data_IF_892298422844
#
_entry.id   IF_892298422844
#
_cell.length_a   1.000
_cell.length_b   1.000
_cell.length_c   1.000
_cell.angle_alpha   90.00
_cell.angle_beta   90.00
_cell.angle_gamma   90.00
#
_symmetry.space_group_name_H-M   'P 1'
#
loop_
_entity.id
_entity.type
_entity.pdbx_description
1 polymer ?
#
# COMPACT_ATOMS: atom_id res chain seq x y z
N UNK A 1 -13.94 0.68 85.36
CA UNK A 1 -14.63 0.65 84.05
C UNK A 1 -14.78 1.46 83.07
N UNK A 2 -14.78 1.22 81.73
CA UNK A 2 -14.74 1.81 80.51
C UNK A 2 -13.74 2.69 80.39
N UNK A 3 -13.37 3.32 78.91
CA UNK A 3 -13.37 2.59 77.68
C UNK A 3 -12.28 3.11 77.10
N UNK A 4 -11.69 2.16 76.33
CA UNK A 4 -10.77 3.28 75.34
C UNK A 4 -11.10 3.92 73.59
N UNK A 5 -10.46 4.79 73.83
CA UNK A 5 -10.23 5.39 72.39
C UNK A 5 -9.37 5.90 71.53
N UNK A 6 -9.06 5.13 70.41
CA UNK A 6 -7.91 4.92 69.30
C UNK A 6 -7.97 6.19 68.53
N UNK A 7 -7.56 7.07 68.44
CA UNK A 7 -7.42 8.02 67.30
C UNK A 7 -6.71 7.49 66.17
N UNK A 8 -7.26 7.14 65.48
CA UNK A 8 -6.13 6.70 64.05
C UNK A 8 -6.58 7.92 62.89
N UNK A 9 -5.05 8.64 63.09
CA UNK A 9 -5.13 9.37 62.29
C UNK A 9 -4.44 9.41 60.42
N UNK A 10 -4.96 8.83 59.53
CA UNK A 10 -4.39 8.46 57.99
C UNK A 10 -3.75 9.38 57.56
N UNK A 11 -2.99 9.46 57.02
CA UNK A 11 -1.79 10.09 56.17
C UNK A 11 -2.38 10.04 54.73
N UNK A 12 -3.16 11.28 54.15
CA UNK A 12 -2.92 11.22 53.27
C UNK A 12 -1.88 11.78 52.20
N UNK A 13 -1.58 10.62 51.53
CA UNK A 13 -0.63 10.88 50.62
C UNK A 13 -0.79 11.37 49.43
N UNK A 14 -0.36 12.72 48.85
CA UNK A 14 -1.02 13.34 47.59
C UNK A 14 0.10 12.67 46.69
N UNK A 15 -0.43 11.74 45.34
CA UNK A 15 0.56 11.73 44.16
C UNK A 15 0.38 13.17 43.65
N UNK A 16 2.22 12.81 43.43
CA UNK A 16 2.52 14.26 42.20
C UNK A 16 1.61 14.00 41.07
N UNK A 17 0.68 15.22 40.91
CA UNK A 17 -0.05 15.59 39.32
C UNK A 17 1.43 15.47 38.27
N UNK A 18 1.62 13.89 37.41
CA UNK A 18 1.86 13.91 36.39
C UNK A 18 2.16 15.02 35.01
N UNK A 19 2.71 15.67 35.34
CA UNK A 19 2.96 17.08 34.04
C UNK A 19 3.00 16.45 32.89
N UNK A 20 2.04 15.60 32.03
CA UNK A 20 2.08 15.59 30.47
C UNK A 20 3.48 16.30 29.77
N UNK A 21 4.72 15.70 29.62
CA UNK A 21 5.56 16.48 29.52
C UNK A 21 5.72 16.54 27.76
N UNK A 22 6.20 17.19 27.11
CA UNK A 22 5.91 18.22 25.74
C UNK A 22 6.47 16.58 24.91
N UNK A 23 5.04 16.71 23.92
CA UNK A 23 5.60 15.37 22.97
C UNK A 23 6.68 15.33 22.53
N UNK A 24 6.95 14.25 21.88
CA UNK A 24 8.50 13.98 21.22
C UNK A 24 7.91 14.52 20.12
N UNK A 25 9.55 15.38 19.41
CA UNK A 25 9.11 15.99 18.19
C UNK A 25 8.76 14.93 16.88
N UNK A 26 7.73 15.39 16.33
CA UNK A 26 6.60 14.98 15.43
C UNK A 26 8.07 14.46 14.66
N UNK A 27 8.28 13.44 14.61
CA UNK A 27 9.30 12.42 13.12
C UNK A 27 7.80 12.59 11.81
N UNK A 28 8.73 12.77 11.11
CA UNK A 28 8.22 13.23 9.61
C UNK A 28 7.31 11.72 9.66
N UNK A 29 5.59 12.59 8.58
CA UNK A 29 4.84 11.60 8.04
C UNK A 29 5.12 10.28 7.06
N UNK A 30 5.05 9.11 6.71
CA UNK A 30 5.28 8.34 6.05
C UNK A 30 5.35 8.96 4.56
N UNK A 31 4.34 9.71 4.37
CA UNK A 31 4.35 10.69 2.78
C UNK A 31 5.76 11.40 3.11
N UNK A 32 5.82 12.07 3.91
CA UNK A 32 7.10 13.11 3.63
C UNK A 32 8.14 12.45 3.83
N UNK A 33 8.70 11.14 4.77
CA UNK A 33 9.98 10.75 4.84
C UNK A 33 10.37 10.06 3.02
N UNK A 34 9.11 9.80 2.53
CA UNK A 34 9.18 9.23 1.45
C UNK A 34 9.13 10.41 0.15
N UNK A 35 8.70 11.75 0.65
CA UNK A 35 9.66 12.33 -0.46
C UNK A 35 10.92 13.70 0.11
N UNK A 36 11.34 13.30 1.12
CA UNK A 36 12.62 13.26 1.90
C UNK A 36 14.15 12.49 1.01
N UNK A 37 13.90 11.23 1.30
CA UNK A 37 14.41 10.14 0.76
C UNK A 37 13.85 9.27 -0.20
N UNK A 38 13.70 9.69 -1.68
CA UNK A 38 12.64 9.09 -2.55
C UNK A 38 13.41 7.51 -3.22
N UNK A 39 15.15 7.56 -3.07
CA UNK A 39 15.81 6.40 -3.65
C UNK A 39 15.66 5.47 -2.64
N UNK A 40 15.57 5.80 -1.40
CA UNK A 40 15.73 4.79 0.22
C UNK A 40 14.46 4.25 -0.15
N UNK A 41 13.34 5.21 0.18
CA UNK A 41 11.59 5.01 0.42
C UNK A 41 11.47 4.39 -0.79
N UNK A 42 12.14 4.08 -2.00
CA UNK A 42 11.12 3.68 -3.32
C UNK A 42 11.97 1.84 -2.75
N UNK A 43 12.84 1.52 -2.74
CA UNK A 43 13.39 0.50 -2.51
C UNK A 43 12.94 -0.05 -0.97
N UNK A 44 11.92 0.60 -0.06
CA UNK A 44 11.29 0.24 0.89
C UNK A 44 10.44 -0.28 0.63
N UNK A 45 9.83 0.23 -0.31
CA UNK A 45 8.45 0.19 -1.04
C UNK A 45 8.03 -1.36 -2.11
N UNK A 46 9.30 -0.96 -2.52
CA UNK A 46 9.79 -2.62 -3.78
C UNK A 46 9.85 -4.06 -3.29
N UNK A 47 10.57 -4.06 -1.84
CA UNK A 47 10.61 -4.87 -1.18
C UNK A 47 9.03 -5.04 -0.34
N UNK A 48 8.11 -3.74 0.14
CA UNK A 48 7.09 -3.98 0.81
C UNK A 48 5.91 -4.74 -0.55
N UNK A 49 5.46 -4.46 -1.49
CA UNK A 49 5.24 -4.80 -2.76
C UNK A 49 5.49 -5.58 -2.93
N UNK A 50 6.64 -6.72 -3.28
CA UNK A 50 7.26 -7.78 -3.65
C UNK A 50 6.41 -8.76 -2.66
N UNK A 51 6.15 -8.40 -0.98
CA UNK A 51 5.30 -9.32 -0.19
C UNK A 51 3.72 -9.03 0.12
N UNK A 52 3.34 -7.95 -0.18
CA UNK A 52 2.22 -7.54 0.14
C UNK A 52 1.02 -7.81 -1.10
N UNK A 53 1.50 -7.49 -1.88
CA UNK A 53 0.74 -7.87 -3.21
C UNK A 53 0.91 -8.91 -4.15
N UNK A 54 1.78 -10.10 -3.56
CA UNK A 54 2.07 -11.18 -3.75
C UNK A 54 1.89 -11.84 -5.29
N UNK A 55 2.53 -10.56 -6.20
CA UNK A 55 2.38 -10.50 -7.66
C UNK A 55 2.86 -11.86 -8.38
N UNK A 56 3.61 -13.14 -7.37
CA UNK A 56 4.46 -14.14 -8.31
C UNK A 56 3.89 -15.01 -8.90
N UNK A 57 2.23 -15.01 -8.56
CA UNK A 57 1.24 -16.16 -8.87
C UNK A 57 -0.25 -16.29 -9.35
N UNK A 58 -0.43 -14.91 -8.99
CA UNK A 58 -1.86 -14.92 -9.47
C UNK A 58 -2.79 -13.77 -10.47
N UNK A 59 -1.89 -13.07 -10.77
CA UNK A 59 -1.97 -12.07 -11.80
C UNK A 59 -1.21 -12.19 -12.91
N UNK A 60 -0.38 -12.90 -13.05
CA UNK A 60 0.51 -12.90 -14.78
C UNK A 60 -0.21 -13.51 -15.90
N UNK A 61 -0.30 -12.46 -16.58
CA UNK A 61 -1.20 -13.00 -17.98
C UNK A 61 0.17 -13.60 -18.84
N UNK A 62 -0.57 -14.07 -19.52
CA UNK A 62 0.59 -15.08 -20.67
C UNK A 62 1.69 -14.04 -21.56
N UNK A 63 2.08 -14.61 -21.80
CA UNK A 63 2.87 -14.16 -23.03
C UNK A 63 2.41 -14.20 -23.90
N UNK A 64 1.78 -13.27 -25.26
CA UNK A 64 1.27 -13.10 -26.32
C UNK A 64 1.76 -13.45 -27.69
N UNK A 65 1.29 -14.17 -28.56
CA UNK A 65 1.75 -14.32 -29.74
C UNK A 65 2.56 -13.59 -30.42
N UNK A 66 1.91 -12.55 -30.41
CA UNK A 66 2.64 -11.05 -30.77
C UNK A 66 3.45 -10.55 -29.88
N UNK A 67 4.06 -10.74 -28.65
CA UNK A 67 5.52 -10.33 -27.73
C UNK A 67 4.99 -10.20 -26.55
N UNK A 68 6.21 -10.14 -25.82
CA UNK A 68 5.54 -9.39 -24.73
C UNK A 68 5.17 -8.03 -24.91
N UNK A 69 4.41 -7.52 -23.81
CA UNK A 69 3.75 -6.43 -23.89
C UNK A 69 4.22 -5.60 -22.30
N UNK A 70 4.99 -4.83 -22.76
CA UNK A 70 5.30 -4.18 -21.74
C UNK A 70 4.27 -3.30 -20.83
N UNK A 71 3.18 -2.66 -21.45
CA UNK A 71 2.09 -1.92 -20.96
C UNK A 71 0.72 -2.85 -21.04
N UNK A 72 0.65 -4.00 -21.11
CA UNK A 72 -0.19 -5.27 -21.03
C UNK A 72 -1.00 -4.92 -19.37
N UNK A 73 -0.95 -4.71 -18.40
CA UNK A 73 -1.43 -4.52 -17.26
C UNK A 73 -2.15 -2.58 -16.76
N UNK A 74 -1.54 -1.93 -17.36
CA UNK A 74 -1.90 -0.34 -17.60
C UNK A 74 -2.15 -0.42 -16.11
N UNK A 75 -1.25 -0.04 -14.73
CA UNK A 75 -0.54 0.12 -13.32
C UNK A 75 -1.00 1.23 -13.76
N UNK A 76 -2.00 2.35 -12.73
CA UNK A 76 -2.02 3.53 -12.12
C UNK A 76 -2.44 3.15 -10.84
N UNK A 77 -2.37 4.82 -10.36
CA UNK A 77 -2.44 4.68 -8.44
C UNK A 77 -4.02 4.06 -8.11
N UNK A 78 -4.79 4.58 -8.90
CA UNK A 78 -6.11 4.21 -8.56
C UNK A 78 -6.56 3.19 -8.93
N UNK A 79 -5.66 2.26 -9.91
CA UNK A 79 -6.30 0.54 -10.09
C UNK A 79 -5.50 -0.20 -8.80
N UNK A 80 -4.30 0.06 -8.79
CA UNK A 80 -3.79 -0.41 -7.72
C UNK A 80 -3.97 -0.19 -6.25
N UNK A 81 -4.47 0.96 -5.61
CA UNK A 81 -4.37 1.70 -4.34
C UNK A 81 -6.10 2.25 -4.16
N UNK A 82 -7.06 2.06 -5.18
CA UNK A 82 -8.28 2.56 -5.39
C UNK A 82 -8.64 3.60 -4.77
N UNK A 83 -9.45 4.57 -3.85
CA UNK A 83 -9.49 5.61 -3.27
C UNK A 83 -8.55 6.30 -3.28
N UNK A 84 -7.06 5.67 -2.58
CA UNK A 84 -5.78 6.01 -2.01
C UNK A 84 -5.35 6.44 -3.49
N UNK A 85 -5.65 6.36 -4.84
CA UNK A 85 -4.70 6.29 -5.59
C UNK A 85 -3.76 7.67 -5.87
N UNK A 86 -5.17 9.08 -5.86
CA UNK A 86 -4.67 10.52 -6.10
C UNK A 86 -3.61 10.95 -4.69
N UNK A 87 -4.38 10.75 -3.61
CA UNK A 87 -4.17 11.15 -1.95
C UNK A 87 -2.92 10.32 -1.56
N UNK A 88 -2.33 9.15 -1.84
CA UNK A 88 -1.01 8.73 -1.47
C UNK A 88 0.38 9.44 -2.58
N UNK A 89 0.22 10.22 -3.25
CA UNK A 89 0.94 11.06 -4.39
C UNK A 89 1.78 10.06 -4.51
N UNK A 90 2.97 10.77 -4.12
CA UNK A 90 4.71 9.72 -4.30
C UNK A 90 4.59 8.74 -4.02
N UNK A 91 3.98 8.37 -2.97
CA UNK A 91 3.97 7.03 -2.23
C UNK A 91 2.98 5.87 -3.34
N UNK A 92 1.81 6.58 -3.87
CA UNK A 92 1.29 5.48 -4.94
C UNK A 92 2.20 5.40 -5.87
N UNK A 93 2.86 6.56 -6.72
CA UNK A 93 3.28 5.96 -7.50
C UNK A 93 4.60 5.33 -7.67
N UNK A 94 5.30 5.10 -6.62
CA UNK A 94 6.61 4.13 -6.14
C UNK A 94 5.72 2.82 -6.07
N UNK A 95 4.62 2.48 -5.66
CA UNK A 95 3.71 0.88 -5.00
C UNK A 95 3.50 0.44 -6.30
N UNK A 96 2.97 1.17 -7.50
CA UNK A 96 2.79 0.86 -8.93
C UNK A 96 3.78 0.69 -9.64
N UNK A 97 5.08 1.71 -9.33
CA UNK A 97 6.17 1.20 -10.56
C UNK A 97 7.23 0.19 -10.14
N UNK A 98 6.93 0.15 -8.55
CA UNK A 98 7.32 -1.16 -8.06
C UNK A 98 6.59 -2.60 -8.46
N UNK A 99 5.24 -2.61 -8.48
CA UNK A 99 4.51 -3.65 -9.17
C UNK A 99 4.73 -4.03 -10.34
N UNK A 100 5.31 -2.49 -11.14
CA UNK A 100 5.29 -2.57 -12.67
C UNK A 100 6.83 -3.56 -12.99
N UNK A 101 7.73 -3.26 -12.15
CA UNK A 101 9.03 -3.57 -12.70
C UNK A 101 9.51 -5.05 -11.84
N UNK A 102 8.91 -5.39 -11.02
CA UNK A 102 8.49 -6.43 -10.43
C UNK A 102 8.12 -7.24 -11.09
N UNK A 103 6.96 -7.36 -12.08
CA UNK A 103 5.81 -8.45 -12.88
C UNK A 103 7.27 -7.82 -14.32
N UNK A 104 7.85 -7.02 -14.75
CA UNK A 104 8.76 -7.35 -15.70
C UNK A 104 9.91 -8.35 -15.93
N UNK A 105 10.45 -8.28 -14.05
CA UNK A 105 11.06 -8.93 -13.51
C UNK A 105 10.58 -10.44 -14.35
N UNK A 106 10.11 -11.10 -13.49
CA UNK A 106 9.09 -12.18 -13.93
C UNK A 106 8.46 -12.77 -14.71
N UNK A 107 8.09 -11.72 -15.61
CA UNK A 107 7.60 -12.20 -17.13
C UNK A 107 7.92 -12.04 -18.32
N UNK A 108 9.78 -11.22 -18.23
CA UNK A 108 10.43 -11.32 -19.36
C UNK A 108 11.28 -12.75 -18.81
N UNK A 109 11.50 -13.56 -17.66
CA UNK A 109 12.33 -14.40 -17.99
C UNK A 109 11.41 -15.24 -18.45
N UNK A 110 9.92 -15.37 -18.17
CA UNK A 110 8.93 -16.42 -18.85
C UNK A 110 8.64 -16.41 -20.40
N UNK A 111 9.30 -14.71 -20.98
CA UNK A 111 9.42 -14.56 -22.39
C UNK A 111 11.02 -14.99 -22.88
N UNK A 112 11.59 -15.20 -22.28
CA UNK A 112 13.13 -16.15 -22.43
C UNK A 112 14.39 -15.29 -22.29
N UNK A 113 13.80 -14.30 -22.00
CA UNK A 113 15.08 -13.28 -21.65
C UNK A 113 16.04 -13.68 -20.22
N UNK A 114 17.23 -13.38 -20.48
CA UNK A 114 18.02 -13.86 -19.53
C UNK A 114 17.81 -12.97 -18.32
N UNK A 115 17.97 -13.27 -16.72
CA UNK A 115 17.32 -12.35 -15.76
C UNK A 115 18.66 -11.32 -15.06
N UNK A 116 19.87 -11.49 -15.53
CA UNK A 116 20.27 -10.58 -14.87
C UNK A 116 20.96 -9.65 -15.95
N UNK A 117 20.44 -9.34 -17.63
CA UNK A 117 21.06 -8.05 -18.21
C UNK A 117 19.04 -7.38 -17.98
N UNK A 118 17.95 -8.37 -18.05
CA UNK A 118 16.67 -7.39 -17.75
C UNK A 118 16.79 -6.63 -16.41
N UNK A 119 17.27 -7.36 -15.38
CA UNK A 119 17.75 -6.98 -14.05
C UNK A 119 18.63 -4.87 -14.11
N UNK A 120 19.09 -5.77 -14.99
CA UNK A 120 20.16 -4.09 -15.36
C UNK A 120 19.56 -2.95 -15.70
N UNK A 121 18.83 -3.64 -16.94
CA UNK A 121 17.64 -2.25 -17.63
C UNK A 121 17.18 -1.86 -16.80
N UNK A 122 15.70 -2.87 -16.17
CA UNK A 122 15.30 -2.35 -15.12
C UNK A 122 15.64 -1.50 -13.87
N UNK A 123 16.71 -1.73 -13.71
CA UNK A 123 17.90 -0.99 -12.35
C UNK A 123 17.74 0.83 -13.17
N UNK A 124 18.10 0.27 -14.23
CA UNK A 124 18.22 1.61 -14.91
C UNK A 124 17.00 2.52 -15.12
N UNK A 125 15.76 1.98 -15.38
CA UNK A 125 14.71 2.66 -15.47
C UNK A 125 14.19 3.47 -14.43
N UNK A 126 14.42 2.23 -13.34
CA UNK A 126 13.99 2.60 -11.61
C UNK A 126 15.16 4.20 -11.43
N UNK A 127 16.79 4.02 -11.32
CA UNK A 127 17.14 5.01 -11.36
C UNK A 127 16.53 6.16 -12.05
N UNK A 128 16.18 6.46 -13.52
CA UNK A 128 15.69 7.41 -14.03
C UNK A 128 14.57 8.26 -13.09
N UNK A 129 13.32 6.76 -13.14
CA UNK A 129 12.44 7.62 -11.96
C UNK A 129 12.76 8.06 -10.58
N UNK A 130 13.57 7.65 -9.94
CA UNK A 130 14.21 7.93 -8.96
C UNK A 130 14.57 9.48 -8.51
N UNK A 131 15.83 9.54 -9.63
CA UNK A 131 16.39 11.10 -9.93
C UNK A 131 15.20 12.02 -10.55
N UNK A 132 14.09 11.61 -10.79
CA UNK A 132 13.40 12.99 -11.42
C UNK A 132 11.91 12.52 -10.90
N UNK A 133 11.73 12.34 -9.79
CA UNK A 133 10.36 12.29 -8.56
C UNK A 133 9.27 11.56 -9.39
N UNK A 134 9.68 10.63 -9.86
CA UNK A 134 8.73 9.53 -10.53
C UNK A 134 7.69 10.56 -11.49
N UNK A 135 7.63 11.78 -12.24
CA UNK A 135 7.16 12.46 -12.91
C UNK A 135 6.26 11.53 -14.50
N UNK A 136 5.15 11.92 -14.55
CA UNK A 136 4.70 10.98 -15.72
C UNK A 136 5.79 11.13 -17.40
N UNK A 137 6.14 12.36 -17.15
CA UNK A 137 7.20 12.84 -18.27
C UNK A 137 8.26 11.65 -17.65
N UNK A 138 8.88 11.84 -17.02
CA UNK A 138 10.36 11.12 -16.61
C UNK A 138 10.14 9.08 -16.93
N UNK A 139 8.45 9.01 -16.57
CA UNK A 139 7.95 7.68 -16.63
C UNK A 139 8.25 7.33 -19.08
N UNK A 140 8.01 8.28 -19.27
CA UNK A 140 8.09 7.84 -20.60
C UNK A 140 8.46 7.72 -21.40
N UNK A 141 9.70 8.61 -20.80
CA UNK A 141 11.47 8.82 -21.87
C UNK A 141 11.80 7.40 -20.92
N UNK A 142 11.95 7.62 -19.60
CA UNK A 142 12.52 5.85 -19.35
C UNK A 142 12.14 4.86 -19.88
N UNK A 143 10.76 4.91 -20.05
CA UNK A 143 9.99 3.74 -20.56
C UNK A 143 10.74 3.27 -21.70
N UNK A 144 10.72 4.20 -23.04
CA UNK A 144 11.01 4.49 -24.13
C UNK A 144 12.57 3.87 -24.31
N UNK A 145 13.39 4.34 -23.31
CA UNK A 145 14.71 3.87 -23.25
C UNK A 145 15.07 2.72 -22.96
N UNK A 146 14.28 2.14 -21.47
CA UNK A 146 14.03 0.51 -21.75
C UNK A 146 13.49 -0.26 -22.78
N UNK A 147 12.19 -0.10 -23.40
CA UNK A 147 12.12 -0.80 -24.88
C UNK A 147 13.39 -0.91 -25.79
N UNK A 148 13.92 0.27 -25.81
CA UNK A 148 15.05 0.41 -26.69
C UNK A 148 16.08 -0.60 -26.56
N UNK A 149 16.45 -0.64 -25.17
CA UNK A 149 17.42 -1.59 -24.42
C UNK A 149 17.07 -3.32 -24.44
N UNK A 150 15.74 -3.34 -24.29
CA UNK A 150 15.87 -4.45 -24.00
C UNK A 150 15.01 -5.08 -25.76
N UNK A 151 15.25 -4.21 -26.91
CA UNK A 151 14.99 -4.83 -28.07
C UNK A 151 16.51 -5.01 -28.66
N UNK A 152 17.17 -4.34 -27.95
CA UNK A 152 18.32 -4.47 -28.04
C UNK A 152 19.10 -6.20 -27.61
N UNK A 153 18.90 -6.45 -26.38
CA UNK A 153 18.94 -7.67 -25.85
C UNK A 153 17.84 -8.95 -26.20
N UNK A 154 16.96 -8.53 -26.96
CA UNK A 154 16.26 -9.31 -27.54
C UNK A 154 17.08 -9.78 -28.97
N UNK A 155 17.29 -8.60 -29.91
CA UNK A 155 18.44 -9.48 -31.10
C UNK A 155 19.34 -9.99 -30.77
N UNK A 156 20.23 -10.12 -29.58
CA UNK A 156 21.37 -10.84 -29.30
C UNK A 156 20.63 -12.01 -28.71
N UNK A 157 19.56 -12.88 -27.95
CA UNK A 157 19.37 -13.86 -27.07
C UNK A 157 18.16 -14.72 -28.10
N UNK A 158 18.67 -15.50 -28.89
CA UNK A 158 17.51 -16.30 -29.90
C UNK A 158 16.69 -16.90 -28.99
N UNK A 159 15.70 -17.12 -29.31
CA UNK A 159 14.14 -17.47 -28.59
C UNK A 159 13.48 -16.95 -27.74
N UNK A 160 14.23 -15.00 -27.50
CA UNK A 160 12.94 -14.43 -26.46
C UNK A 160 12.23 -13.65 -27.35
N UNK A 161 10.39 -14.11 -26.56
CA UNK A 161 9.39 -13.04 -27.49
C UNK A 161 9.55 -11.39 -27.56
N UNK A 162 9.28 -10.56 -28.86
CA UNK A 162 9.08 -9.62 -29.20
C UNK A 162 8.94 -8.87 -28.22
N UNK A 163 9.40 -7.34 -27.77
CA UNK A 163 8.90 -6.05 -26.80
C UNK A 163 8.15 -5.52 -27.87
N UNK A 164 7.01 -5.37 -27.00
CA UNK A 164 5.84 -4.42 -27.57
C UNK A 164 5.57 -3.53 -26.24
N UNK A 165 4.50 -2.25 -26.33
CA UNK A 165 4.84 -1.21 -25.44
C UNK A 165 3.62 -0.52 -26.09
N UNK A 166 2.68 -1.57 -25.57
CA UNK A 166 1.11 -0.84 -26.87
C UNK A 166 0.15 -1.12 -25.37
N UNK A 167 -0.75 0.50 -24.59
CA UNK A 167 -1.61 0.08 -23.45
C UNK A 167 -2.63 -0.76 -23.83
N UNK A 168 -2.62 -1.53 -23.03
CA UNK A 168 -4.17 -2.55 -23.17
C UNK A 168 -4.64 -2.80 -21.59
N UNK A 169 -5.08 -1.36 -21.47
CA UNK A 169 -5.83 -1.50 -19.78
C UNK A 169 -7.12 -2.14 -19.71
N UNK A 170 -7.62 -2.92 -20.57
CA UNK A 170 -8.54 -3.75 -20.50
C UNK A 170 -8.80 -5.22 -19.72
N UNK A 171 -7.74 -5.79 -19.50
CA UNK A 171 -7.52 -6.90 -19.15
C UNK A 171 -7.17 -7.00 -17.74
N UNK A 172 -6.88 -5.89 -16.34
CA UNK A 172 -7.16 -6.11 -15.21
C UNK A 172 -8.26 -5.70 -14.49
N UNK A 173 -8.98 -6.05 -13.47
CA UNK A 173 -10.07 -5.59 -12.90
C UNK A 173 -9.72 -4.17 -12.52
N UNK A 174 -10.09 -2.88 -12.15
CA UNK A 174 -10.18 -2.14 -11.67
C UNK A 174 -10.09 -2.01 -10.34
N UNK A 175 -9.83 -0.95 -9.50
CA UNK A 175 -9.98 -0.74 -8.28
C UNK A 175 -11.80 -0.95 -8.43
N UNK A 176 -12.58 -1.49 -7.21
CA UNK A 176 -13.65 -1.72 -7.79
C UNK A 176 -14.48 -1.13 -6.02
N UNK A 177 -15.59 -0.54 -6.30
CA UNK A 177 -16.62 -0.03 -5.83
C UNK A 177 -17.30 -0.55 -4.63
N UNK A 178 -17.25 -0.89 -3.32
CA UNK A 178 -17.96 -1.69 -2.28
C UNK A 178 -18.59 -0.52 -1.50
N UNK A 179 -19.66 -0.60 -1.01
CA UNK A 179 -20.63 -0.07 0.10
C UNK A 179 -20.08 -0.94 1.43
N UNK A 180 -19.70 0.42 2.46
CA UNK A 180 -19.94 -0.24 3.58
C UNK A 180 -20.37 -0.19 4.92
N UNK A 181 -20.72 -1.31 5.49
CA UNK A 181 -21.38 -1.25 6.41
C UNK A 181 -20.90 -1.74 7.79
N UNK A 182 -21.51 -1.49 8.92
CA UNK A 182 -21.47 -1.42 10.26
C UNK A 182 -22.19 -2.70 11.29
N UNK A 183 -21.90 -3.54 12.36
CA UNK A 183 -23.05 -4.32 13.15
C UNK A 183 -22.28 -4.29 14.68
N UNK A 184 -22.81 -3.64 15.37
CA UNK A 184 -24.14 -2.85 15.21
C UNK A 184 -23.59 -1.62 14.58
N UNK A 185 -24.58 -0.50 13.75
CA UNK A 185 -24.54 0.38 12.79
C UNK A 185 -24.34 1.86 14.03
N UNK A 186 -23.72 2.48 13.29
CA UNK A 186 -23.29 3.83 13.68
C UNK A 186 -21.72 3.59 14.15
N UNK A 187 -21.20 3.19 13.53
CA UNK A 187 -19.68 3.04 13.88
C UNK A 187 -18.79 4.01 12.89
N UNK A 188 -17.65 4.18 13.33
CA UNK A 188 -16.74 4.95 12.49
C UNK A 188 -15.77 4.24 11.69
N UNK A 189 -15.42 3.75 10.70
CA UNK A 189 -14.94 3.08 9.91
C UNK A 189 -13.49 3.75 9.20
N UNK A 190 -12.41 3.38 9.72
CA UNK A 190 -11.40 4.19 8.51
C UNK A 190 -10.40 2.86 7.86
N UNK A 191 -9.87 3.36 6.85
CA UNK A 191 -9.08 2.09 5.93
C UNK A 191 -7.74 2.59 5.25
N UNK A 192 -6.74 1.65 4.78
CA UNK A 192 -6.05 1.64 4.24
C UNK A 192 -5.79 0.84 3.40
N UNK A 193 -5.23 0.53 2.08
CA UNK A 193 -4.43 -0.10 1.38
C UNK A 193 -3.53 -1.01 2.43
N UNK A 194 -3.63 -2.39 2.23
CA UNK A 194 -2.54 -2.88 3.32
C UNK A 194 -1.13 -2.87 2.99
N UNK A 195 -0.43 -2.50 1.59
CA UNK A 195 0.13 -2.31 1.24
C UNK A 195 1.11 -1.02 1.55
N UNK A 196 0.43 0.10 1.77
CA UNK A 196 0.80 1.46 2.32
C UNK A 196 0.77 0.65 3.92
N UNK A 197 0.12 0.09 4.63
CA UNK A 197 -0.03 -0.03 6.07
C UNK A 197 1.50 -1.24 6.18
N UNK A 198 1.68 -1.70 5.52
CA UNK A 198 3.24 -2.54 5.58
C UNK A 198 4.25 -1.64 5.09
N UNK A 199 4.27 -0.45 4.47
CA UNK A 199 4.74 0.66 3.78
C UNK A 199 5.33 1.10 5.40
N UNK A 200 4.40 1.89 6.18
CA UNK A 200 4.03 2.54 7.43
C UNK A 200 5.34 1.32 8.61
N UNK A 201 5.01 0.28 8.81
CA UNK A 201 5.88 -0.69 9.24
C UNK A 201 7.17 -0.81 9.40
N UNK A 202 7.65 -1.07 7.80
CA UNK A 202 8.86 -1.20 6.97
C UNK A 202 9.85 0.35 7.63
N UNK A 203 8.82 1.54 7.40
CA UNK A 203 9.10 2.72 7.51
C UNK A 203 9.95 3.23 9.46
N UNK A 204 9.39 2.10 10.39
CA UNK A 204 9.18 2.36 11.63
C UNK A 204 8.60 3.17 12.20
N UNK A 205 7.60 2.99 11.69
CA UNK A 205 6.25 4.00 12.02
C UNK A 205 4.67 3.29 12.13
N UNK A 206 4.41 3.01 13.51
CA UNK A 206 2.98 2.35 13.64
C UNK A 206 2.27 2.95 12.87
N UNK A 207 1.54 2.18 12.54
CA UNK A 207 0.45 2.10 11.71
C UNK A 207 -0.99 2.44 12.36
N UNK A 208 -1.02 2.12 13.69
CA UNK A 208 -2.17 2.77 14.49
C UNK A 208 -2.05 4.44 14.71
N UNK A 209 -0.83 4.97 14.70
CA UNK A 209 -0.28 6.57 14.55
C UNK A 209 -0.79 6.94 13.27
N UNK A 210 -2.18 7.76 13.37
CA UNK A 210 -2.77 8.04 12.20
C UNK A 210 -2.12 9.56 11.51
N UNK A 211 -1.18 10.65 12.20
CA UNK A 211 -0.55 11.22 11.99
C UNK A 211 0.35 10.86 11.43
N UNK A 212 1.39 9.83 11.94
CA UNK A 212 2.88 9.46 10.96
C UNK A 212 2.60 8.62 10.07
N UNK A 213 1.73 7.54 10.50
CA UNK A 213 0.65 6.94 9.09
C UNK A 213 -0.37 7.47 8.20
N UNK A 214 0.36 8.43 7.68
CA UNK A 214 -1.18 9.63 7.13
C UNK A 214 -2.04 8.92 5.91
N UNK A 215 -2.03 7.71 5.87
CA UNK A 215 -2.81 7.39 4.70
C UNK A 215 -4.18 6.56 4.89
N UNK A 216 -4.85 6.52 6.61
CA UNK A 216 -6.00 6.43 6.58
C UNK A 216 -7.07 7.18 6.27
N UNK A 217 -8.16 6.41 5.58
CA UNK A 217 -9.43 7.50 5.47
C UNK A 217 -10.47 6.68 5.47
N UNK A 218 -11.40 8.20 5.98
CA UNK A 218 -12.42 7.27 6.64
C UNK A 218 -13.68 6.79 5.82
N UNK A 219 -14.62 6.09 6.19
CA UNK A 219 -15.62 5.70 5.59
C UNK A 219 -16.29 6.94 4.74
N UNK A 220 -16.83 7.22 3.65
CA UNK A 220 -17.64 7.75 2.86
C UNK A 220 -18.97 7.54 3.55
N UNK A 221 -19.51 8.89 4.12
CA UNK A 221 -20.81 9.20 4.30
C UNK A 221 -21.99 8.53 3.69
N UNK A 222 -21.91 8.39 2.73
CA UNK A 222 -22.51 8.20 1.46
C UNK A 222 -21.67 7.57 0.00
N UNK A 223 -22.79 6.44 -0.02
CA UNK A 223 -22.36 5.59 -1.99
C UNK A 223 -20.78 5.10 -1.29
N UNK A 224 -20.31 4.15 -2.50
CA UNK A 224 -19.76 3.26 -2.16
C UNK A 224 -17.64 4.06 -2.27
N UNK A 225 -16.86 3.26 -1.28
CA UNK A 225 -16.11 3.41 -1.82
C UNK A 225 -14.94 2.47 -2.83
N UNK A 226 -13.83 2.96 -3.45
CA UNK A 226 -12.84 2.38 -4.49
C UNK A 226 -12.03 1.98 -3.48
N UNK A 227 -12.01 0.00 -3.73
CA UNK A 227 -10.81 -0.65 -2.93
C UNK A 227 -10.06 -1.18 -4.06
N UNK A 228 -8.97 -1.22 -3.69
CA UNK A 228 -7.88 -2.34 -4.59
C UNK A 228 -6.95 -2.93 -3.86
N UNK A 229 -7.20 -4.33 -4.31
CA UNK A 229 -6.33 -5.50 -3.04
C UNK A 229 -6.10 -5.53 -1.64
N UNK A 230 -5.83 -6.24 -0.97
CA UNK A 230 -6.13 -6.42 0.82
C UNK A 230 -5.40 -4.62 1.38
N UNK A 231 -7.01 -4.62 2.07
CA UNK A 231 -7.16 -3.64 2.69
C UNK A 231 -7.45 -3.69 4.35
N UNK A 232 -6.55 -2.82 4.83
CA UNK A 232 -6.45 -3.01 6.49
C UNK A 232 -7.59 -1.84 6.96
N UNK A 233 -8.73 -1.96 8.16
CA UNK A 233 -9.51 -1.19 9.09
C UNK A 233 -9.45 -1.23 10.49
N UNK A 234 -9.40 -0.15 10.90
CA UNK A 234 -10.45 0.04 11.94
C UNK A 234 -11.74 0.68 11.84
N UNK A 235 -12.23 0.14 13.06
CA UNK A 235 -13.88 0.59 13.58
C UNK A 235 -13.89 1.10 15.06
N UNK A 236 -14.33 1.90 15.17
CA UNK A 236 -14.52 2.50 16.78
C UNK A 236 -16.23 2.87 16.79
N UNK A 237 -16.96 1.95 17.70
CA UNK A 237 -18.19 2.23 18.05
C UNK A 237 -18.24 3.24 18.99
N UNK A 238 -19.71 3.94 19.23
CA UNK A 238 -19.45 4.63 20.40
C UNK A 238 -19.54 4.08 21.73
N UNK A 239 -19.42 3.20 22.08
CA UNK A 239 -18.56 2.59 23.22
C UNK A 239 -17.40 2.35 23.61
N UNK A 240 -16.54 2.96 22.84
CA UNK A 240 -15.55 3.40 22.84
C UNK A 240 -14.19 1.65 22.04
N UNK A 241 -15.60 0.84 21.44
CA UNK A 241 -15.18 -0.48 21.36
C UNK A 241 -13.68 -0.51 20.49
N UNK A 242 -13.09 -0.44 19.97
CA UNK A 242 -11.87 -0.63 18.81
C UNK A 242 -12.06 -1.75 18.35
N UNK A 243 -12.11 -2.10 16.98
CA UNK A 243 -11.91 -3.78 16.73
C UNK A 243 -11.11 -3.33 15.16
N UNK A 244 -9.69 -3.78 14.70
CA UNK A 244 -8.87 -3.99 13.46
C UNK A 244 -8.99 -5.19 13.21
N UNK A 245 -8.57 -5.18 11.91
CA UNK A 245 -8.59 -6.14 10.65
C UNK A 245 -8.37 -5.77 9.10
N UNK A 246 -8.31 -6.97 8.58
CA UNK A 246 -8.08 -7.02 7.05
C UNK A 246 -9.21 -7.67 6.86
N UNK A 247 -9.33 -7.31 5.07
CA UNK A 247 -10.50 -7.78 4.17
C UNK A 247 -9.44 -7.65 2.89
N UNK A 248 -9.78 -9.00 2.20
CA UNK A 248 -9.70 -9.18 0.74
C UNK A 248 -10.52 -8.33 -0.14
N UNK A 249 -11.23 -7.33 -0.39
CA UNK A 249 -11.95 -7.01 -1.42
C UNK A 249 -12.94 -7.80 -2.45
N UNK A 250 -11.23 -8.57 -3.01
CA UNK A 250 -12.46 -9.39 -4.13
C UNK A 250 -13.17 -10.62 -3.83
N UNK A 251 -13.28 -10.87 -2.47
CA UNK A 251 -14.24 -11.72 -1.87
C UNK A 251 -15.71 -10.97 -1.63
N UNK A 252 -15.65 -9.78 -1.93
CA UNK A 252 -17.20 -8.95 -1.76
C UNK A 252 -17.51 -8.52 -3.14
N UNK A 253 -16.99 -9.08 -4.29
CA UNK A 253 -17.34 -8.39 -5.45
C UNK A 253 -18.65 -8.74 -5.99
N UNK A 254 -19.19 -9.87 -5.14
CA UNK A 254 -20.56 -10.73 -6.04
C UNK A 254 -21.69 -9.74 -4.88
N UNK A 255 -21.45 -9.34 -3.51
CA UNK A 255 -21.89 -9.10 -2.80
C UNK A 255 -22.01 -7.43 -2.69
N UNK A 256 -21.02 -6.82 -2.94
CA UNK A 256 -21.05 -5.39 -3.38
C UNK A 256 -20.89 -4.24 -2.16
N UNK A 257 -20.97 -5.46 -1.42
CA UNK A 257 -21.16 -4.57 0.64
C UNK A 257 -19.73 -5.46 1.41
N UNK A 258 -19.12 -4.61 2.06
CA UNK A 258 -18.22 -4.88 2.93
C UNK A 258 -19.35 -4.71 4.27
N UNK A 259 -19.32 -5.66 5.76
CA UNK A 259 -20.00 -5.45 6.68
C UNK A 259 -18.48 -5.64 7.75
N UNK A 260 -18.50 -4.35 8.29
CA UNK A 260 -17.39 -4.80 9.87
C UNK A 260 -18.25 -4.94 11.06
N UNK A 261 -17.50 -5.55 11.80
CA UNK A 261 -18.50 -6.25 13.26
C UNK A 261 -17.38 -5.94 14.23
N UNK A 262 -18.64 -5.80 15.42
CA UNK A 262 -17.75 -5.47 16.85
C UNK A 262 -17.43 -7.04 17.20
N UNK A 263 -16.39 -7.17 17.51
CA UNK A 263 -15.86 -8.62 18.12
C UNK A 263 -16.13 -8.47 19.64
N UNK A 264 -17.03 -9.54 19.82
CA UNK A 264 -17.18 -9.51 21.43
C UNK A 264 -15.99 -9.62 22.33
N UNK A 265 -15.41 -8.98 23.40
CA UNK A 265 -14.54 -9.20 24.33
C UNK A 265 -14.37 -10.34 24.36
N UNK A 266 -12.60 -10.83 24.62
CA UNK A 266 -12.19 -12.11 24.29
C UNK A 266 -12.93 -12.32 25.90
N UNK A 267 -13.42 -13.18 26.52
CA UNK A 267 -13.39 -13.67 27.63
C UNK A 267 -12.22 -14.21 28.12
#
# INVERSE_FOLDING_TARGET
MKIAAFVLLALVAAMPAQAQGPAPPAGLSSAAKARDNPGVQYLLMKTVVAKSIGIQKTRALPVESGGYNLLKYCWSPANVLGAWGESSGLTGEMAVRALETLSWSRDLARAGYPEAPVAEVIGRYEADLIAAGFTEAARTRALEALRTELESLQMRTPGTSEIVARLRCNRQPASFELNVATSPEGAHARFMPYVLHQFCLAQQIDPADAVRCDYWQSAKAEGPMSFAGETAYTVTWPDDVVTTGRFDPDEYRATGTVTLRQRPPKN
#
